data_IF_343327585983
#
_entry.id   IF_343327585983
#
_cell.length_a   1.000
_cell.length_b   1.000
_cell.length_c   1.000
_cell.angle_alpha   90.00
_cell.angle_beta   90.00
_cell.angle_gamma   90.00
#
_symmetry.space_group_name_H-M   'P 1'
#
loop_
_entity.id
_entity.type
_entity.pdbx_description
1 polymer ?
#
# COMPACT_ATOMS: atom_id res chain seq x y z
N UNK A 1 6.61 -24.03 -28.31
CA UNK A 1 7.78 -23.45 -28.70
C UNK A 1 8.19 -22.54 -27.01
N UNK A 2 9.92 -22.84 -27.43
CA UNK A 2 9.99 -22.92 -25.75
C UNK A 2 10.63 -21.27 -25.86
N UNK A 3 9.94 -20.41 -25.01
CA UNK A 3 10.05 -18.65 -25.00
C UNK A 3 11.29 -18.06 -24.66
N UNK A 4 12.38 -18.27 -25.40
CA UNK A 4 13.72 -17.60 -25.11
C UNK A 4 13.24 -16.60 -24.96
N UNK A 5 13.42 -15.44 -23.85
CA UNK A 5 13.48 -13.97 -23.50
C UNK A 5 14.67 -13.42 -24.78
N UNK A 6 14.53 -12.40 -25.30
CA UNK A 6 15.40 -11.77 -26.61
C UNK A 6 16.07 -11.14 -25.48
N UNK A 7 17.54 -11.56 -25.89
CA UNK A 7 18.83 -11.03 -25.05
C UNK A 7 18.82 -9.39 -25.00
N UNK A 8 17.76 -8.85 -25.31
CA UNK A 8 17.61 -7.21 -24.51
C UNK A 8 16.09 -6.86 -24.11
N UNK A 9 14.94 -7.30 -23.75
CA UNK A 9 14.15 -7.71 -23.25
C UNK A 9 13.87 -7.19 -21.60
N UNK A 10 13.08 -6.15 -21.60
CA UNK A 10 13.35 -5.60 -20.67
C UNK A 10 12.08 -6.23 -19.44
N UNK A 11 12.26 -6.46 -18.06
CA UNK A 11 11.66 -7.57 -17.28
C UNK A 11 10.33 -6.47 -17.25
N UNK A 12 9.07 -7.33 -16.86
CA UNK A 12 7.81 -6.85 -17.33
C UNK A 12 7.66 -6.14 -16.05
N UNK A 13 7.23 -4.52 -16.52
CA UNK A 13 6.63 -4.04 -15.01
C UNK A 13 5.25 -4.76 -14.80
N UNK A 14 5.13 -4.81 -13.43
CA UNK A 14 4.12 -4.95 -13.09
C UNK A 14 3.74 -4.22 -11.86
N UNK A 15 2.42 -3.64 -11.94
CA UNK A 15 1.37 -3.27 -11.40
C UNK A 15 0.55 -3.65 -9.96
N UNK A 16 1.64 -3.56 -9.04
CA UNK A 16 1.33 -4.36 -7.54
C UNK A 16 -0.43 -4.73 -7.28
N UNK A 17 -0.89 -3.39 -7.26
CA UNK A 17 -2.53 -3.54 -6.55
C UNK A 17 -3.43 -2.90 -7.85
N UNK A 18 -3.36 -4.19 -9.24
CA UNK A 18 -4.25 -4.12 -10.00
C UNK A 18 -5.60 -4.84 -10.12
N UNK A 19 -5.77 -5.66 -8.90
CA UNK A 19 -7.20 -6.06 -8.58
C UNK A 19 -8.14 -4.88 -7.92
N UNK A 20 -7.54 -4.28 -7.09
CA UNK A 20 -7.72 -3.17 -6.19
C UNK A 20 -7.81 -1.80 -7.25
N UNK A 21 -7.31 -1.47 -7.59
CA UNK A 21 -7.33 -0.09 -9.60
C UNK A 21 -8.34 -0.79 -10.10
N UNK A 22 -8.73 -1.94 -10.54
CA UNK A 22 -9.48 -2.63 -11.15
C UNK A 22 -11.59 -2.42 -10.56
N UNK A 23 -11.48 -2.82 -9.34
CA UNK A 23 -12.55 -2.89 -8.23
C UNK A 23 -13.11 -1.73 -8.19
N UNK A 24 -11.92 -0.46 -7.88
CA UNK A 24 -12.20 1.06 -8.02
C UNK A 24 -12.90 1.26 -9.06
N UNK A 25 -12.23 1.20 -9.97
CA UNK A 25 -12.78 1.42 -11.39
C UNK A 25 -13.79 0.99 -11.66
N UNK A 26 -14.50 -0.16 -11.33
CA UNK A 26 -16.16 -0.70 -11.25
C UNK A 26 -17.03 -0.17 -10.60
N UNK A 27 -16.97 0.28 -9.42
CA UNK A 27 -17.64 0.22 -8.41
C UNK A 27 -18.42 1.70 -8.74
N UNK A 28 -19.57 1.34 -7.88
CA UNK A 28 -20.50 2.77 -8.21
C UNK A 28 -19.97 3.70 -8.15
N UNK A 29 -20.15 4.89 -8.73
CA UNK A 29 -20.30 6.39 -8.09
C UNK A 29 -20.47 6.56 -6.11
N UNK A 30 -19.63 7.01 -5.40
CA UNK A 30 -20.44 7.15 -4.02
C UNK A 30 -19.41 6.46 -3.19
N UNK A 31 -19.89 5.80 -1.69
CA UNK A 31 -19.40 4.95 -0.67
C UNK A 31 -18.56 4.10 -1.13
N UNK A 32 -18.39 3.21 -2.06
CA UNK A 32 -17.92 2.15 -2.07
C UNK A 32 -16.83 2.21 -2.54
N UNK A 33 -16.93 2.96 -3.93
CA UNK A 33 -15.77 3.51 -4.93
C UNK A 33 -14.47 4.35 -4.07
N UNK A 34 -14.94 5.46 -3.08
CA UNK A 34 -14.31 6.04 -2.26
C UNK A 34 -13.50 5.45 -1.51
N UNK A 35 -14.20 4.36 -0.73
CA UNK A 35 -13.72 3.61 0.01
C UNK A 35 -12.64 2.62 -0.29
N UNK A 36 -12.85 1.49 -1.48
CA UNK A 36 -11.71 1.13 -2.77
C UNK A 36 -10.72 1.89 -3.16
N UNK A 37 -10.66 3.85 -3.02
CA UNK A 37 -10.29 4.47 -3.20
C UNK A 37 -9.22 4.66 -2.03
N UNK A 38 -9.90 4.64 -1.24
CA UNK A 38 -8.80 5.05 -0.16
C UNK A 38 -7.92 3.69 0.62
N UNK A 39 -8.31 2.97 0.34
CA UNK A 39 -7.64 1.36 0.56
C UNK A 39 -6.24 1.65 -0.58
N UNK A 40 -6.73 2.22 -2.21
CA UNK A 40 -5.82 1.79 -2.72
C UNK A 40 -4.80 3.06 -2.33
N UNK A 41 -4.97 3.92 -2.20
CA UNK A 41 -3.87 5.11 -1.82
C UNK A 41 -3.10 4.72 -0.79
N UNK A 42 -4.28 4.34 0.59
CA UNK A 42 -3.37 3.71 1.53
C UNK A 42 -1.94 2.82 1.36
N UNK A 43 -2.58 1.84 0.41
CA UNK A 43 -1.51 0.50 0.71
C UNK A 43 -0.74 1.07 -0.50
N UNK A 44 -0.63 1.66 -1.59
CA UNK A 44 0.44 2.34 -1.97
C UNK A 44 1.66 3.24 -1.45
N UNK A 45 1.37 3.56 -0.65
CA UNK A 45 1.68 4.36 0.29
C UNK A 45 2.78 3.67 1.26
N UNK A 46 2.03 2.77 1.88
CA UNK A 46 2.81 1.51 2.40
C UNK A 46 3.40 0.83 1.88
N UNK A 47 3.36 0.65 0.13
CA UNK A 47 4.33 -0.62 -0.65
C UNK A 47 5.71 0.50 -0.98
N UNK A 48 5.76 2.05 -1.12
CA UNK A 48 6.19 2.47 -0.64
C UNK A 48 7.27 3.15 0.19
N UNK A 49 7.20 2.00 1.08
CA UNK A 49 8.21 1.56 2.33
C UNK A 49 9.06 0.49 1.61
N UNK A 50 8.79 -0.11 1.04
CA UNK A 50 9.69 -1.53 0.95
C UNK A 50 10.79 -1.15 -0.39
N UNK A 51 11.19 -1.82 -0.80
CA UNK A 51 12.41 -1.77 -2.14
C UNK A 51 11.22 -2.49 -3.14
N UNK A 52 12.34 -2.08 -3.97
CA UNK A 52 13.22 -1.58 -4.79
C UNK A 52 12.53 -0.29 -4.95
N UNK A 53 11.48 0.13 -4.79
CA UNK A 53 10.72 1.93 -4.54
C UNK A 53 10.48 2.36 -3.87
N UNK A 54 11.30 2.22 -2.86
CA UNK A 54 10.94 3.54 -0.95
C UNK A 54 11.18 4.51 -1.48
N UNK A 55 10.67 5.33 -0.34
CA UNK A 55 10.21 6.93 -0.70
C UNK A 55 11.40 7.36 0.04
N UNK A 56 11.89 8.62 -0.15
CA UNK A 56 12.95 9.71 0.41
C UNK A 56 12.16 9.87 1.55
N UNK A 57 12.32 9.76 3.12
CA UNK A 57 11.42 10.28 3.72
C UNK A 57 10.39 11.84 3.88
N UNK A 58 11.41 12.25 3.23
CA UNK A 58 10.66 14.04 2.56
C UNK A 58 9.48 13.89 1.66
N UNK A 59 9.67 12.89 0.72
CA UNK A 59 8.93 12.78 0.00
C UNK A 59 7.63 11.55 0.80
N UNK A 60 8.08 10.97 1.40
CA UNK A 60 6.65 9.97 2.34
C UNK A 60 5.91 10.64 3.03
N UNK A 61 6.82 11.73 3.89
CA UNK A 61 5.51 12.97 4.37
C UNK A 61 5.03 13.88 3.59
N UNK A 62 5.35 14.22 2.29
CA UNK A 62 5.06 14.88 1.57
C UNK A 62 3.09 14.51 1.22
N UNK A 63 3.49 13.21 0.06
CA UNK A 63 2.60 12.13 0.10
C UNK A 63 1.41 11.87 0.69
N UNK A 64 1.91 11.76 2.19
CA UNK A 64 1.05 11.32 3.03
C UNK A 64 0.19 12.37 3.42
N UNK A 65 0.54 13.98 3.55
CA UNK A 65 0.35 14.74 3.78
C UNK A 65 -0.89 15.13 2.60
N UNK A 66 -0.43 15.32 1.16
CA UNK A 66 -1.56 15.13 -0.04
C UNK A 66 -2.71 14.07 -0.09
N UNK A 67 -2.44 13.05 0.50
CA UNK A 67 -3.23 11.77 0.47
C UNK A 67 -4.16 12.05 1.72
N UNK A 68 -3.80 13.26 2.78
CA UNK A 68 -5.02 13.25 3.98
C UNK A 68 -5.90 14.40 3.63
N UNK A 69 -5.34 15.34 3.07
CA UNK A 69 -5.87 16.92 2.04
C UNK A 69 -6.90 16.01 1.34
N UNK A 70 -6.39 14.68 0.76
CA UNK A 70 -7.69 14.39 -0.05
C UNK A 70 -8.66 13.51 0.23
N UNK A 71 -8.07 12.61 1.02
CA UNK A 71 -8.88 11.94 2.31
C UNK A 71 -9.88 12.89 2.92
N UNK A 72 -9.54 13.77 3.27
CA UNK A 72 -10.82 14.96 3.97
C UNK A 72 -11.71 15.29 3.04
N UNK A 73 -11.44 15.47 1.88
CA UNK A 73 -12.57 15.36 0.55
C UNK A 73 -13.75 14.30 0.50
N UNK A 74 -13.46 13.54 0.65
CA UNK A 74 -14.24 12.32 0.27
C UNK A 74 -15.36 11.99 1.18
N UNK A 75 -16.65 11.61 1.11
CA UNK A 75 -17.60 11.07 1.63
C UNK A 75 -17.89 9.69 2.40
N UNK A 76 -17.31 9.26 2.94
CA UNK A 76 -17.02 7.96 3.55
C UNK A 76 -17.36 7.55 5.24
N UNK A 77 -17.54 6.72 5.44
CA UNK A 77 -18.08 6.41 7.18
C UNK A 77 -16.76 6.97 8.06
N UNK A 78 -16.93 7.61 9.12
CA UNK A 78 -16.15 8.19 9.51
C UNK A 78 -15.08 7.23 10.41
N UNK A 79 -15.23 5.84 10.58
CA UNK A 79 -14.66 4.66 11.12
C UNK A 79 -13.48 4.58 10.12
N UNK A 80 -14.04 4.36 8.69
CA UNK A 80 -13.07 3.73 7.89
C UNK A 80 -12.01 5.21 6.98
N UNK A 81 -12.28 6.31 7.66
CA UNK A 81 -11.76 7.79 7.05
C UNK A 81 -10.97 7.90 8.34
N UNK A 82 -11.22 7.55 9.61
CA UNK A 82 -9.85 7.59 10.90
C UNK A 82 -8.81 6.45 10.17
N UNK A 83 -9.28 5.54 10.11
CA UNK A 83 -8.63 3.93 9.90
C UNK A 83 -7.70 4.40 8.43
N UNK A 84 -7.77 4.77 7.53
CA UNK A 84 -7.36 5.22 6.23
C UNK A 84 -6.26 6.18 6.54
N UNK A 85 -6.51 7.22 7.63
CA UNK A 85 -5.76 8.30 7.84
C UNK A 85 -4.73 7.63 8.67
N UNK A 86 -4.84 6.98 9.63
CA UNK A 86 -3.74 6.01 10.44
C UNK A 86 -2.81 5.44 9.41
N UNK A 87 -3.12 4.62 8.57
CA UNK A 87 -2.25 3.92 7.43
C UNK A 87 -1.42 4.91 6.64
N UNK A 88 -2.24 6.03 6.55
CA UNK A 88 -1.65 6.88 5.54
C UNK A 88 -0.29 8.03 6.52
N UNK A 89 -0.74 8.10 7.58
CA UNK A 89 0.04 8.62 8.49
C UNK A 89 1.21 8.13 8.71
N UNK A 90 0.71 6.44 9.45
CA UNK A 90 1.73 5.29 9.60
C UNK A 90 2.64 5.00 8.28
N UNK A 91 2.49 5.74 7.06
CA UNK A 91 3.52 5.67 5.98
C UNK A 91 4.33 6.66 6.00
N UNK A 92 3.90 7.77 6.41
CA UNK A 92 4.96 8.72 6.74
C UNK A 92 6.12 8.25 7.55
N UNK A 93 6.31 7.81 8.30
CA UNK A 93 6.85 7.90 9.58
C UNK A 93 8.03 6.85 9.18
N UNK A 94 7.86 6.03 8.04
CA UNK A 94 9.03 4.90 7.99
C UNK A 94 9.39 3.69 8.99
N UNK A 95 8.05 3.27 9.62
CA UNK A 95 7.95 2.19 10.36
C UNK A 95 6.99 0.84 9.98
N UNK A 96 7.44 -0.26 9.44
CA UNK A 96 7.43 -0.92 8.07
C UNK A 96 6.02 -1.44 8.87
N UNK A 97 6.56 -2.14 10.34
CA UNK A 97 5.51 -2.90 11.33
C UNK A 97 4.22 -2.09 11.67
N UNK A 98 4.60 -0.94 11.93
CA UNK A 98 3.18 0.00 12.67
C UNK A 98 2.50 0.47 11.33
N UNK A 99 3.10 0.57 9.60
CA UNK A 99 2.42 0.35 8.64
C UNK A 99 1.37 -0.55 8.41
N UNK A 100 2.31 -1.63 8.83
CA UNK A 100 1.53 -3.27 8.17
C UNK A 100 0.24 -3.09 9.64
N UNK A 101 0.28 -3.12 10.75
CA UNK A 101 -1.08 -2.57 11.79
C UNK A 101 -1.57 -2.05 11.41
N UNK A 102 -1.34 -0.67 10.61
CA UNK A 102 -2.48 0.44 10.52
C UNK A 102 -3.47 -0.41 9.38
N UNK A 103 -2.80 -0.64 8.71
CA UNK A 103 -3.06 -1.62 7.27
C UNK A 103 -3.86 -2.46 7.69
N UNK A 104 -3.40 -3.39 8.16
CA UNK A 104 -4.29 -4.43 8.83
C UNK A 104 -5.71 -3.91 9.57
N UNK A 105 -5.73 -2.83 10.12
CA UNK A 105 -6.96 -2.86 10.79
C UNK A 105 -7.67 -1.92 9.84
N UNK A 106 -7.14 -1.09 8.35
CA UNK A 106 -8.09 -0.85 7.84
C UNK A 106 -8.75 -1.92 6.67
N UNK A 107 -7.91 -2.91 6.64
CA UNK A 107 -8.58 -4.18 6.00
C UNK A 107 -9.65 -4.78 6.51
N UNK A 108 -9.36 -4.97 8.16
CA UNK A 108 -10.49 -4.83 8.71
C UNK A 108 -11.88 -5.01 8.70
N UNK A 109 -11.70 -3.51 8.56
CA UNK A 109 -12.89 -2.65 8.82
C UNK A 109 -13.31 -2.73 7.75
N UNK A 110 -12.56 -2.73 6.22
CA UNK A 110 -12.99 -2.41 4.82
C UNK A 110 -13.09 -3.23 3.93
N UNK A 111 -13.01 -4.67 4.32
CA UNK A 111 -13.40 -6.22 4.32
C UNK A 111 -14.39 -6.17 3.29
N UNK A 112 -15.53 -5.61 4.33
CA UNK A 112 -16.90 -5.74 3.13
C UNK A 112 -17.32 -5.06 2.18
N UNK A 113 -16.40 -4.02 1.72
CA UNK A 113 -16.94 -3.13 0.49
C UNK A 113 -15.33 -3.59 -0.64
N UNK A 114 -14.31 -4.86 -0.21
CA UNK A 114 -13.44 -5.05 -1.23
C UNK A 114 -13.75 -6.81 -1.86
N UNK A 115 -13.23 -7.10 -2.70
CA UNK A 115 -13.36 -8.19 -3.82
C UNK A 115 -12.36 -9.10 -3.26
N UNK A 116 -12.45 -10.56 -3.44
CA UNK A 116 -11.47 -11.03 -2.93
C UNK A 116 -9.90 -10.61 -3.15
N UNK A 117 -9.44 -10.51 -4.54
CA UNK A 117 -8.42 -10.07 -5.23
C UNK A 117 -7.97 -8.42 -4.46
N UNK A 118 -8.73 -7.88 -4.19
CA UNK A 118 -8.05 -6.92 -3.33
C UNK A 118 -8.24 -6.57 -2.26
N UNK A 119 -8.57 -7.78 -1.50
CA UNK A 119 -8.11 -7.98 -0.19
C UNK A 119 -6.91 -8.84 0.37
N UNK A 120 -6.75 -9.87 -0.99
CA UNK A 120 -5.61 -10.58 -1.32
C UNK A 120 -3.84 -9.54 -1.44
N UNK A 121 -4.63 -8.78 -2.64
CA UNK A 121 -3.27 -7.53 -2.53
C UNK A 121 -3.10 -6.92 -1.51
N UNK A 122 -3.83 -6.43 -0.44
CA UNK A 122 -3.67 -5.20 0.32
C UNK A 122 -2.97 -6.55 1.61
N UNK A 123 -3.84 -7.65 1.61
CA UNK A 123 -2.86 -8.76 2.93
C UNK A 123 -1.34 -9.03 2.73
N UNK A 124 -1.47 -9.59 1.12
CA UNK A 124 0.08 -9.68 0.77
C UNK A 124 1.28 -8.43 1.07
N UNK A 125 0.94 -7.24 0.96
CA UNK A 125 1.33 -6.09 1.54
C UNK A 125 1.94 -5.87 2.70
N UNK A 126 0.27 -6.50 3.87
CA UNK A 126 0.82 -6.44 5.11
C UNK A 126 1.62 -7.58 5.24
N UNK A 127 2.03 -8.83 5.44
CA UNK A 127 2.78 -9.71 5.16
C UNK A 127 4.33 -9.25 4.98
N UNK A 128 4.29 -8.65 3.95
CA UNK A 128 5.67 -8.06 3.23
C UNK A 128 6.78 -7.35 4.79
N UNK A 129 5.42 -6.05 4.86
CA UNK A 129 5.83 -4.93 5.64
C UNK A 129 5.97 -5.55 6.84
N UNK A 130 5.72 -6.30 7.62
CA UNK A 130 5.41 -7.14 9.12
C UNK A 130 6.94 -7.77 8.59
N UNK A 131 7.42 -8.49 7.52
CA UNK A 131 8.81 -9.53 7.51
C UNK A 131 10.40 -8.48 7.08
N UNK A 132 10.04 -7.51 6.20
CA UNK A 132 11.03 -6.54 6.08
C UNK A 132 11.89 -6.38 6.98
N UNK A 133 11.27 -5.85 8.16
CA UNK A 133 11.48 -5.19 9.67
C UNK A 133 12.95 -6.42 10.39
N UNK A 134 12.67 -7.45 9.57
CA UNK A 134 13.60 -8.85 10.59
C UNK A 134 15.10 -8.64 9.17
N UNK A 135 15.11 -8.72 7.96
CA UNK A 135 16.30 -8.81 7.32
C UNK A 135 17.13 -7.77 7.26
N UNK A 136 16.93 -6.49 7.90
CA UNK A 136 18.24 -5.60 7.76
C UNK A 136 19.34 -5.44 9.04
N UNK A 137 19.65 -6.65 9.14
CA UNK A 137 20.94 -7.11 10.10
C UNK A 137 22.18 -7.20 9.75
N UNK A 138 23.04 -5.90 9.53
CA UNK A 138 24.60 -5.76 8.34
C UNK A 138 25.03 -6.95 8.98
N UNK A 139 26.03 -7.99 8.57
CA UNK A 139 26.67 -8.62 8.64
C UNK A 139 28.24 -7.91 9.44
N UNK A 140 28.59 -8.35 10.35
CA UNK A 140 29.86 -7.83 11.00
C UNK A 140 31.33 -7.46 9.85
N UNK A 141 31.07 -7.98 8.52
CA UNK A 141 32.39 -7.80 7.75
C UNK A 141 32.72 -7.01 6.96
N UNK A 142 32.43 -5.50 7.38
CA UNK A 142 32.63 -4.14 7.29
C UNK A 142 33.42 -3.08 8.18
N UNK A 143 33.53 -3.98 9.35
CA UNK A 143 34.44 -2.93 10.39
C UNK A 143 35.78 -3.22 9.84
N UNK A 144 36.65 -2.64 9.12
CA UNK A 144 37.90 -2.65 9.07
C UNK A 144 37.92 -0.84 8.87
#
# INVERSE_FOLDING_TARGET
MIGHLPPFAIAPSRFRFRALASHAGRASLGGDREIALACFVASRLGAGLLPPFSFVAADAGRRAAGARQWLASLSMPPALKSAAGAAIDASADGQDVVAAQALADLLLIASVHLDEGSFTEIRELIDELAHDSTEFTCPPSLRR
#
